data_IF_981236193465
#
_entry.id   IF_981236193465
#
_cell.length_a   1.000
_cell.length_b   1.000
_cell.length_c   1.000
_cell.angle_alpha   90.00
_cell.angle_beta   90.00
_cell.angle_gamma   90.00
#
_symmetry.space_group_name_H-M   'P 1'
#
loop_
_entity.id
_entity.type
_entity.pdbx_description
1 polymer ?
#
# COMPACT_ATOMS: atom_id res chain seq x y z
N UNK A 1 12.03 -6.96 2.34
CA UNK A 1 12.37 -6.39 1.40
C UNK A 1 11.16 -4.91 1.39
N UNK A 2 10.18 -4.99 1.41
CA UNK A 2 8.86 -3.95 1.61
C UNK A 2 9.10 -2.99 2.97
N UNK A 3 9.80 -4.25 4.21
CA UNK A 3 9.87 -2.89 5.03
C UNK A 3 11.08 -2.55 4.96
N UNK A 4 12.13 -2.13 3.88
CA UNK A 4 13.42 -1.61 4.37
C UNK A 4 12.94 -0.74 3.40
N UNK A 5 12.47 -0.93 2.08
CA UNK A 5 11.70 0.48 1.11
C UNK A 5 11.17 1.44 1.88
N UNK A 6 9.82 0.93 2.83
CA UNK A 6 9.54 1.67 3.86
C UNK A 6 9.64 2.87 4.53
N UNK A 7 10.76 1.57 5.58
CA UNK A 7 11.27 2.13 6.61
C UNK A 7 12.81 3.53 6.18
N UNK A 8 13.44 3.22 5.28
CA UNK A 8 14.27 3.98 4.77
C UNK A 8 13.59 5.18 4.61
N UNK A 9 11.92 5.36 3.41
CA UNK A 9 11.85 6.47 2.96
C UNK A 9 10.98 6.56 4.17
N UNK A 10 10.52 6.89 5.09
CA UNK A 10 10.06 7.12 6.85
C UNK A 10 10.95 7.80 7.63
N UNK A 11 12.30 7.45 7.11
CA UNK A 11 13.51 7.81 7.84
C UNK A 11 13.55 9.41 7.02
N UNK A 12 13.64 9.38 5.61
CA UNK A 12 13.18 10.45 4.63
C UNK A 12 12.57 11.60 4.72
N UNK A 13 11.23 11.14 5.27
CA UNK A 13 10.26 11.83 5.45
C UNK A 13 10.07 12.59 6.59
N UNK A 14 10.59 12.37 7.65
CA UNK A 14 10.70 12.33 9.38
C UNK A 14 11.95 13.30 9.33
N UNK A 15 13.08 13.16 8.21
CA UNK A 15 13.98 14.13 8.30
C UNK A 15 13.34 15.82 7.84
N UNK A 16 11.96 15.45 6.54
CA UNK A 16 11.34 16.14 5.92
C UNK A 16 10.64 16.95 6.87
N UNK A 17 10.12 16.01 8.20
CA UNK A 17 8.94 16.51 8.57
C UNK A 17 9.52 17.43 9.67
N UNK A 18 11.38 17.64 10.06
CA UNK A 18 11.85 17.65 11.35
C UNK A 18 12.61 19.24 10.47
N UNK A 19 12.59 19.55 9.50
CA UNK A 19 13.02 20.56 8.89
C UNK A 19 12.45 21.95 8.74
N UNK A 20 12.45 22.41 9.61
CA UNK A 20 11.71 24.06 9.95
C UNK A 20 10.59 23.96 10.42
N UNK A 21 9.25 24.93 10.24
CA UNK A 21 7.67 24.87 10.62
C UNK A 21 7.16 23.73 9.67
N UNK A 22 6.64 23.31 10.12
CA UNK A 22 5.47 22.27 9.27
C UNK A 22 4.26 23.14 9.67
N UNK A 23 4.01 23.79 8.49
CA UNK A 23 2.55 24.58 8.16
C UNK A 23 1.78 23.62 7.58
N UNK A 24 0.23 23.72 7.62
CA UNK A 24 -0.90 23.57 7.49
C UNK A 24 -1.41 23.29 6.36
N UNK A 25 -0.96 21.69 5.56
CA UNK A 25 -1.24 21.67 4.18
C UNK A 25 -0.89 20.28 3.74
N UNK A 26 -0.58 19.24 4.12
CA UNK A 26 -0.77 17.98 4.29
C UNK A 26 0.90 17.83 3.53
N UNK A 27 0.69 16.63 3.27
CA UNK A 27 2.48 15.46 2.86
C UNK A 27 2.91 16.76 1.73
N UNK A 28 2.34 16.65 0.77
CA UNK A 28 2.73 17.46 -0.47
C UNK A 28 2.87 18.59 0.08
N UNK A 29 2.52 19.89 0.60
CA UNK A 29 2.62 20.89 1.30
C UNK A 29 4.26 20.62 1.90
N UNK A 30 3.94 20.02 2.41
CA UNK A 30 5.37 19.61 3.32
C UNK A 30 6.74 19.50 2.45
N UNK A 31 6.66 18.64 1.38
CA UNK A 31 7.78 18.44 0.50
C UNK A 31 7.81 19.24 -0.58
N UNK A 32 7.05 20.46 -0.87
CA UNK A 32 7.20 21.47 -1.69
C UNK A 32 7.96 22.41 -1.36
N UNK A 33 7.67 22.92 -0.25
CA UNK A 33 8.26 24.40 0.69
C UNK A 33 9.70 23.74 1.51
N UNK A 34 9.84 21.98 1.30
CA UNK A 34 11.26 21.66 1.94
C UNK A 34 12.21 21.66 0.90
N UNK A 35 12.06 21.14 -0.38
CA UNK A 35 12.59 20.84 -0.80
C UNK A 35 12.49 21.57 -2.48
N UNK A 36 11.15 22.90 -2.33
CA UNK A 36 11.38 23.53 -3.39
C UNK A 36 10.30 22.99 -4.31
N UNK A 37 9.49 23.84 -5.06
CA UNK A 37 7.92 23.66 -6.11
C UNK A 37 8.74 22.67 -6.97
N UNK A 38 9.68 22.58 -7.73
CA UNK A 38 9.87 22.03 -8.97
C UNK A 38 10.41 20.57 -8.64
N UNK A 39 11.68 20.35 -7.05
CA UNK A 39 10.71 18.87 -7.20
C UNK A 39 9.40 18.13 -6.30
N UNK A 40 8.90 19.15 -5.83
CA UNK A 40 7.56 19.06 -4.67
C UNK A 40 6.68 18.52 -5.99
N UNK A 41 6.45 19.41 -7.09
CA UNK A 41 5.69 19.17 -8.07
C UNK A 41 5.63 17.60 -9.11
N UNK A 42 6.76 17.13 -9.80
CA UNK A 42 6.75 15.86 -9.60
C UNK A 42 6.35 15.02 -8.74
N UNK A 43 6.76 14.92 -7.53
CA UNK A 43 6.39 14.08 -6.49
C UNK A 43 5.09 13.76 -6.10
N UNK A 44 4.30 15.21 -5.95
CA UNK A 44 2.98 15.44 -5.96
C UNK A 44 1.88 15.06 -7.24
N UNK A 45 2.47 14.98 -8.45
CA UNK A 45 1.78 14.13 -9.69
C UNK A 45 1.96 12.98 -9.59
N UNK A 46 2.48 12.09 -9.38
CA UNK A 46 3.40 10.82 -9.16
C UNK A 46 2.36 10.09 -8.27
N UNK A 47 2.33 10.71 -6.50
CA UNK A 47 1.52 10.65 -5.20
C UNK A 47 0.43 10.65 -5.36
N UNK A 48 -0.15 11.92 -6.08
CA UNK A 48 -1.58 11.81 -6.46
C UNK A 48 -2.54 10.75 -7.03
N UNK A 49 -1.75 10.35 -8.16
CA UNK A 49 -2.08 9.13 -9.13
C UNK A 49 -1.76 8.04 -8.60
N UNK A 50 -0.66 7.70 -7.89
CA UNK A 50 -0.53 6.51 -7.00
C UNK A 50 -2.23 6.33 -6.18
N UNK A 51 -2.31 7.10 -5.63
CA UNK A 51 -3.35 7.11 -4.26
C UNK A 51 -4.81 6.99 -5.32
N UNK A 52 -5.17 7.49 -5.88
CA UNK A 52 -6.44 7.31 -7.16
C UNK A 52 -6.32 5.87 -7.52
N UNK A 53 -5.00 5.11 -7.81
CA UNK A 53 -4.97 3.51 -8.22
C UNK A 53 -5.22 3.37 -6.81
N UNK A 54 -4.60 3.04 -5.94
CA UNK A 54 -4.95 2.94 -4.40
C UNK A 54 -6.34 2.57 -4.02
N UNK A 55 -6.85 3.20 -4.35
CA UNK A 55 -8.49 3.68 -4.03
C UNK A 55 -8.97 2.62 -4.86
N UNK A 56 -8.73 2.09 -5.82
CA UNK A 56 -9.26 1.22 -6.92
C UNK A 56 -8.79 0.01 -6.69
N UNK A 57 -7.51 -0.22 -6.30
CA UNK A 57 -6.90 -1.67 -5.61
C UNK A 57 -8.12 -2.10 -4.45
N UNK A 58 -7.97 -1.38 -3.30
CA UNK A 58 -8.75 -1.83 -2.10
C UNK A 58 -10.55 -1.67 -2.33
N UNK A 59 -10.85 -0.96 -3.56
CA UNK A 59 -12.42 -1.56 -3.84
C UNK A 59 -12.76 -2.70 -4.77
N UNK A 60 -11.18 -3.13 -5.43
CA UNK A 60 -11.71 -4.51 -6.46
C UNK A 60 -11.47 -5.32 -5.40
N UNK A 61 -10.44 -5.34 -4.34
CA UNK A 61 -10.35 -6.63 -3.27
C UNK A 61 -11.67 -6.33 -2.01
N UNK A 62 -12.64 -5.17 -2.16
CA UNK A 62 -13.58 -5.04 -1.66
C UNK A 62 -14.63 -6.24 -2.08
N UNK A 63 -14.93 -5.77 -3.11
CA UNK A 63 -15.73 -6.21 -4.26
C UNK A 63 -15.18 -7.86 -5.21
N UNK A 64 -13.97 -8.26 -4.90
CA UNK A 64 -13.79 -9.90 -4.79
C UNK A 64 -14.80 -10.41 -3.58
N UNK A 65 -14.62 -9.83 -2.25
CA UNK A 65 -14.63 -10.92 -1.65
C UNK A 65 -16.44 -10.51 -1.04
N UNK A 66 -17.29 -9.24 -1.28
CA UNK A 66 -18.63 -9.71 -1.98
C UNK A 66 -18.69 -10.33 -3.14
N UNK A 67 -18.26 -10.15 -3.98
CA UNK A 67 -18.71 -11.35 -4.87
C UNK A 67 -18.89 -12.79 -4.57
N UNK A 68 -17.46 -13.05 -3.75
CA UNK A 68 -17.18 -14.54 -3.55
C UNK A 68 -18.46 -14.87 -2.11
N UNK A 69 -18.69 -14.04 -1.33
CA UNK A 69 -19.81 -14.10 -0.42
C UNK A 69 -20.90 -14.03 -1.13
N UNK A 70 -21.55 -13.66 -2.56
CA UNK A 70 -22.56 -13.98 -3.25
C UNK A 70 -22.86 -15.10 -3.69
N UNK A 71 -21.54 -15.73 -4.26
CA UNK A 71 -21.49 -17.36 -4.69
C UNK A 71 -21.86 -18.30 -3.70
N UNK A 72 -21.37 -17.61 -2.30
CA UNK A 72 -21.97 -18.93 -1.35
C UNK A 72 -23.23 -18.89 -0.55
N UNK A 73 -23.81 -17.65 -0.96
CA UNK A 73 -25.38 -17.79 -1.05
C UNK A 73 -26.44 -17.94 -2.86
N UNK A 74 -25.19 -18.49 -2.79
CA UNK A 74 -26.01 -19.22 -4.54
C UNK A 74 -26.77 -17.79 -5.49
N UNK A 75 -26.18 -16.75 -4.96
CA UNK A 75 -26.69 -15.20 -5.69
C UNK A 75 -25.48 -14.98 -7.02
N UNK A 76 -26.32 -15.41 -8.12
CA UNK A 76 -24.76 -14.77 -9.10
C UNK A 76 -25.75 -13.56 -10.18
N UNK A 77 -25.21 -13.04 -10.08
CA UNK A 77 -25.62 -11.05 -11.64
C UNK A 77 -25.44 -11.82 -13.03
N UNK A 78 -24.31 -11.98 -13.31
CA UNK A 78 -23.70 -12.03 -14.83
C UNK A 78 -22.83 -12.61 -14.69
N UNK A 79 -21.46 -12.48 -14.41
CA UNK A 79 -20.67 -13.67 -14.38
C UNK A 79 -19.42 -13.06 -13.43
N UNK A 80 -18.70 -13.92 -12.85
CA UNK A 80 -17.48 -13.69 -11.97
C UNK A 80 -16.78 -12.22 -11.77
N UNK A 81 -15.97 -11.80 -13.19
CA UNK A 81 -15.53 -11.15 -13.64
C UNK A 81 -16.27 -9.92 -13.51
N UNK A 82 -17.06 -10.19 -14.32
CA UNK A 82 -18.33 -8.60 -14.65
C UNK A 82 -19.25 -8.52 -13.09
N UNK A 83 -19.25 -9.51 -12.24
CA UNK A 83 -19.69 -8.59 -10.84
C UNK A 83 -18.62 -8.21 -10.30
N UNK A 84 -17.54 -8.30 -10.03
CA UNK A 84 -16.48 -7.56 -9.40
C UNK A 84 -16.63 -5.91 -9.92
N UNK A 85 -16.54 -5.69 -11.48
CA UNK A 85 -17.13 -4.70 -12.11
C UNK A 85 -18.05 -3.91 -11.41
N UNK A 86 -19.16 -4.57 -11.15
CA UNK A 86 -20.26 -4.00 -10.83
C UNK A 86 -20.67 -3.30 -9.48
N UNK A 87 -20.12 -4.08 -8.99
CA UNK A 87 -19.59 -4.28 -7.56
C UNK A 87 -18.93 -3.21 -7.03
N UNK A 88 -17.84 -3.06 -7.64
CA UNK A 88 -17.11 -1.92 -7.44
C UNK A 88 -17.03 -0.96 -7.77
N UNK A 89 -17.80 -0.40 -8.93
CA UNK A 89 -18.28 0.80 -9.37
C UNK A 89 -19.62 1.15 -8.63
N UNK A 90 -20.43 0.91 -7.95
CA UNK A 90 -21.32 0.99 -6.99
C UNK A 90 -20.67 1.25 -5.87
N UNK A 91 -19.33 0.76 -5.38
CA UNK A 91 -18.54 0.67 -3.81
C UNK A 91 -17.95 2.21 -4.37
N UNK A 92 -17.41 2.61 -5.28
CA UNK A 92 -16.80 3.73 -5.34
C UNK A 92 -17.31 4.99 -5.61
N UNK A 93 -18.95 4.55 -6.11
CA UNK A 93 -19.90 6.04 -6.44
C UNK A 93 -20.76 5.86 -4.99
N UNK A 94 -20.78 5.29 -3.95
CA UNK A 94 -21.21 5.39 -2.76
C UNK A 94 -19.91 5.83 -2.08
N UNK A 95 -18.30 5.67 -2.26
CA UNK A 95 -17.33 6.22 -1.33
C UNK A 95 -17.86 7.28 -2.02
N UNK A 96 -17.59 8.23 -3.30
CA UNK A 96 -17.61 8.96 -3.75
C UNK A 96 -19.02 10.02 -3.23
N UNK A 97 -20.33 9.63 -3.27
CA UNK A 97 -21.35 10.27 -2.24
C UNK A 97 -21.05 10.63 -0.91
N UNK A 98 -20.36 9.67 -0.32
CA UNK A 98 -19.87 9.97 1.16
C UNK A 98 -18.96 10.81 1.73
N UNK A 99 -17.77 10.77 0.74
CA UNK A 99 -16.94 11.75 0.54
C UNK A 99 -17.25 13.40 0.42
N UNK A 100 -18.71 13.20 -0.23
CA UNK A 100 -18.94 14.58 -0.93
C UNK A 100 -20.04 15.25 0.40
N UNK A 101 -21.02 14.28 0.87
CA UNK A 101 -21.93 14.54 1.79
C UNK A 101 -21.60 15.11 3.20
N UNK A 102 -20.14 14.08 3.64
CA UNK A 102 -19.92 14.44 4.44
C UNK A 102 -19.08 15.47 4.81
N UNK A 103 -19.24 16.55 4.02
CA UNK A 103 -18.71 18.07 4.17
C UNK A 103 -19.68 18.81 4.77
N UNK A 104 -21.09 18.63 5.21
CA UNK A 104 -21.93 19.31 5.71
C UNK A 104 -22.13 18.72 7.30
N UNK A 105 -21.86 17.80 7.19
CA UNK A 105 -22.19 17.35 8.79
C UNK A 105 -21.10 17.28 9.41
N UNK A 106 -21.06 18.54 10.14
CA UNK A 106 -20.08 19.33 11.32
C UNK A 106 -19.65 18.44 12.23
N UNK A 107 -18.65 17.55 12.09
CA UNK A 107 -17.54 17.04 12.87
C UNK A 107 -16.75 16.06 12.56
N UNK A 108 -15.41 16.87 12.19
CA UNK A 108 -13.68 15.81 12.39
C UNK A 108 -13.90 14.57 12.78
N UNK A 109 -14.79 14.76 14.33
CA UNK A 109 -14.99 13.89 14.94
C UNK A 109 -15.90 12.05 14.37
N UNK A 110 -16.61 12.68 13.41
CA UNK A 110 -17.60 11.38 12.67
C UNK A 110 -16.67 10.99 11.55
N UNK A 111 -15.99 11.76 10.64
CA UNK A 111 -15.18 10.88 9.66
C UNK A 111 -13.85 10.06 10.73
N UNK A 112 -12.96 10.55 11.77
CA UNK A 112 -12.57 10.01 12.85
C UNK A 112 -12.86 8.75 13.54
N UNK A 113 -13.79 8.87 13.72
CA UNK A 113 -14.91 7.96 14.87
C UNK A 113 -14.98 7.03 13.79
N UNK A 114 -15.50 7.08 12.36
CA UNK A 114 -15.68 5.71 11.85
C UNK A 114 -14.31 5.35 11.29
N UNK A 115 -12.76 6.14 11.22
CA UNK A 115 -11.61 5.13 10.79
C UNK A 115 -11.50 4.33 12.22
N UNK A 116 -11.21 4.84 13.36
CA UNK A 116 -11.23 4.26 14.80
C UNK A 116 -12.48 3.41 14.93
N UNK A 117 -13.62 3.22 14.34
CA UNK A 117 -14.35 2.29 14.41
C UNK A 117 -14.03 0.73 13.69
N UNK A 118 -13.72 1.14 12.40
CA UNK A 118 -12.80 0.22 11.59
C UNK A 118 -11.66 -0.19 11.82
N UNK A 119 -10.75 0.53 12.70
CA UNK A 119 -9.63 0.13 13.06
C UNK A 119 -10.25 -0.96 14.41
N UNK A 120 -11.36 -0.90 15.23
CA UNK A 120 -11.79 -1.67 16.32
C UNK A 120 -12.00 -2.82 15.85
N UNK A 121 -13.16 -2.73 14.94
CA UNK A 121 -13.32 -3.98 13.74
C UNK A 121 -12.53 -4.84 13.22
N UNK A 122 -11.40 -3.93 12.62
CA UNK A 122 -10.27 -4.99 12.62
C UNK A 122 -9.46 -5.48 13.20
N UNK A 123 -8.92 -5.14 14.46
CA UNK A 123 -8.34 -5.62 15.84
C UNK A 123 -9.09 -7.05 16.23
N UNK A 124 -10.66 -6.89 16.23
CA UNK A 124 -11.03 -7.61 16.61
C UNK A 124 -11.12 -9.02 15.67
N UNK A 125 -11.33 -8.98 14.21
CA UNK A 125 -11.17 -9.72 13.17
C UNK A 125 -9.35 -10.71 13.31
N UNK A 126 -8.60 -9.62 13.53
CA UNK A 126 -7.17 -9.83 14.01
C UNK A 126 -6.68 -10.93 15.06
N UNK A 127 -7.91 -10.31 16.59
CA UNK A 127 -7.60 -11.57 17.18
C UNK A 127 -8.89 -12.76 16.97
N UNK A 128 -9.56 -12.78 16.51
CA UNK A 128 -10.19 -13.95 16.03
C UNK A 128 -9.04 -14.77 15.42
N UNK A 129 -8.80 -14.56 14.20
CA UNK A 129 -7.71 -14.84 13.28
C UNK A 129 -6.63 -15.93 14.33
N UNK A 130 -6.15 -15.56 15.43
CA UNK A 130 -4.96 -15.68 16.08
C UNK A 130 -6.10 -17.18 17.19
N UNK A 131 -6.48 -16.70 17.32
CA UNK A 131 -7.85 -17.58 18.83
C UNK A 131 -8.15 -18.86 17.49
N UNK A 132 -8.23 -18.63 16.34
CA UNK A 132 -8.93 -19.57 15.52
C UNK A 132 -7.51 -20.93 15.26
N UNK A 133 -6.37 -20.04 14.95
CA UNK A 133 -5.20 -20.89 15.06
C UNK A 133 -5.17 -21.88 15.91
N UNK A 134 -5.13 -21.59 17.65
CA UNK A 134 -5.13 -22.53 18.39
C UNK A 134 -6.05 -23.01 18.47
N UNK A 135 -7.62 -23.56 18.09
CA UNK A 135 -8.90 -23.98 18.53
C UNK A 135 -8.26 -25.60 17.49
N UNK A 136 -8.24 -27.05 18.27
CA UNK A 136 -8.22 -27.84 17.04
C UNK A 136 -8.97 -27.63 16.39
N UNK A 137 -8.47 -28.16 14.82
CA UNK A 137 -9.43 -28.19 13.85
C UNK A 137 -10.37 -29.65 13.29
N UNK A 138 -11.65 -29.38 14.05
CA UNK A 138 -12.63 -30.37 13.04
C UNK A 138 -12.50 -30.48 11.74
N UNK A 139 -12.87 -32.38 11.36
CA UNK A 139 -12.88 -32.93 10.28
C UNK A 139 -12.91 -31.96 8.97
N UNK A 140 -13.88 -30.75 8.90
CA UNK A 140 -13.98 -30.33 8.02
C UNK A 140 -13.11 -29.03 7.71
N UNK A 141 -12.69 -28.68 8.70
CA UNK A 141 -11.60 -27.38 8.76
C UNK A 141 -9.87 -28.35 8.27
N UNK A 142 -9.91 -29.37 8.76
CA UNK A 142 -8.70 -30.54 7.96
C UNK A 142 -8.66 -31.06 6.74
N UNK A 143 -10.46 -31.37 5.87
CA UNK A 143 -10.72 -31.83 4.72
C UNK A 143 -9.62 -30.21 3.40
N UNK A 144 -10.00 -29.28 3.97
CA UNK A 144 -9.47 -27.64 3.59
C UNK A 144 -8.41 -27.83 3.83
N UNK A 145 -7.40 -28.62 4.65
CA UNK A 145 -6.01 -28.50 4.81
C UNK A 145 -5.46 -27.91 6.08
N UNK A 146 -6.37 -27.20 7.18
CA UNK A 146 -6.44 -26.75 8.68
C UNK A 146 -5.92 -27.53 8.78
N UNK A 147 -4.43 -28.25 9.58
CA UNK A 147 -4.66 -29.37 10.77
C UNK A 147 -3.65 -28.80 11.76
N UNK A 148 -3.67 -27.24 12.65
CA UNK A 148 -3.26 -26.76 13.40
C UNK A 148 -1.53 -26.63 13.10
N UNK A 149 -0.72 -26.24 14.33
CA UNK A 149 0.25 -25.79 14.86
C UNK A 149 1.05 -27.22 14.41
N UNK A 150 2.04 -27.48 13.42
CA UNK A 150 2.82 -28.71 13.32
C UNK A 150 3.88 -28.55 12.66
N UNK A 151 4.67 -29.19 12.91
CA UNK A 151 6.75 -28.79 12.88
C UNK A 151 6.63 -28.95 10.94
N UNK A 152 5.95 -30.30 10.54
CA UNK A 152 6.57 -30.96 9.56
C UNK A 152 5.69 -30.19 8.76
N UNK A 153 4.36 -29.36 8.38
CA UNK A 153 3.58 -28.65 7.92
C UNK A 153 4.46 -26.99 7.59
N UNK A 154 5.16 -26.97 8.91
CA UNK A 154 6.56 -25.35 9.19
C UNK A 154 7.57 -25.57 8.13
N UNK A 155 8.08 -27.12 8.17
CA UNK A 155 9.64 -27.18 7.19
C UNK A 155 8.83 -27.59 6.06
N UNK A 156 8.41 -28.04 5.40
CA UNK A 156 7.51 -28.32 4.16
C UNK A 156 7.35 -26.59 3.61
N UNK A 157 6.47 -26.09 3.91
CA UNK A 157 6.15 -24.45 3.65
C UNK A 157 7.73 -23.73 3.46
N UNK A 158 8.45 -23.70 4.59
CA UNK A 158 9.85 -22.87 4.33
C UNK A 158 10.11 -22.90 3.07
N UNK A 159 10.28 -24.19 2.01
CA UNK A 159 10.47 -23.69 0.69
C UNK A 159 9.94 -23.03 -0.56
N UNK A 160 10.27 -22.55 -0.95
CA UNK A 160 9.31 -21.40 -2.10
C UNK A 160 8.90 -23.04 -2.95
N UNK A 161 7.73 -22.69 -3.54
CA UNK A 161 6.74 -23.20 -4.81
C UNK A 161 6.26 -22.43 -5.60
N UNK A 162 7.00 -21.80 -6.64
CA UNK A 162 6.20 -20.68 -7.41
C UNK A 162 5.67 -21.71 -8.46
N UNK A 163 4.30 -21.50 -8.33
CA UNK A 163 3.07 -21.68 -9.34
C UNK A 163 2.54 -20.96 -10.67
N UNK A 164 2.21 -21.57 -11.40
CA UNK A 164 1.55 -20.74 -12.77
C UNK A 164 2.69 -19.62 -14.00
N UNK A 165 1.95 -18.84 -14.81
CA UNK A 165 2.88 -18.36 -15.44
C UNK A 165 3.38 -16.78 -14.75
N UNK A 166 2.55 -16.40 -13.42
CA UNK A 166 3.47 -15.30 -12.87
C UNK A 166 3.99 -16.24 -11.59
N UNK A 167 4.25 -17.01 -11.59
CA UNK A 167 5.05 -17.89 -10.24
C UNK A 167 6.39 -17.52 -10.04
N UNK A 168 7.07 -16.32 -9.84
CA UNK A 168 8.18 -15.83 -9.24
C UNK A 168 8.09 -14.73 -8.48
N UNK A 169 9.65 -14.91 -8.14
CA UNK A 169 9.76 -14.33 -6.52
C UNK A 169 9.06 -12.73 -6.94
N UNK A 170 9.92 -12.14 -7.73
CA UNK A 170 9.69 -10.08 -7.59
C UNK A 170 8.21 -10.18 -7.82
N UNK A 171 7.14 -11.17 -9.09
CA UNK A 171 5.92 -11.01 -9.05
C UNK A 171 5.24 -10.92 -7.98
N UNK A 172 5.45 -11.83 -7.28
CA UNK A 172 4.29 -12.22 -6.12
C UNK A 172 5.10 -10.89 -4.75
N UNK A 173 6.13 -10.53 -5.14
CA UNK A 173 6.91 -9.15 -4.10
C UNK A 173 5.77 -8.04 -4.99
N UNK A 174 5.92 -7.75 -6.11
CA UNK A 174 4.97 -6.95 -6.42
C UNK A 174 3.60 -6.82 -6.18
N UNK A 175 3.02 -7.59 -6.23
CA UNK A 175 1.94 -7.90 -5.54
C UNK A 175 1.29 -8.12 -3.75
N UNK A 176 2.72 -8.01 -2.91
CA UNK A 176 2.86 -7.95 -1.94
C UNK A 176 2.86 -6.52 -1.23
N UNK A 177 3.72 -5.88 -2.30
CA UNK A 177 4.10 -4.60 -1.77
C UNK A 177 3.17 -3.37 -1.65
N UNK A 178 1.70 -3.26 -2.23
CA UNK A 178 0.70 -2.50 -1.48
C UNK A 178 0.22 -2.67 -0.36
N UNK A 179 0.31 -3.96 0.31
CA UNK A 179 0.18 -3.81 1.61
C UNK A 179 1.45 -3.53 2.64
N UNK A 180 2.10 -2.90 2.29
CA UNK A 180 3.31 -2.22 3.00
C UNK A 180 3.65 -0.57 3.04
N UNK A 181 3.08 -0.12 1.59
CA UNK A 181 2.26 1.47 1.17
C UNK A 181 1.43 1.69 2.30
N UNK A 182 1.58 3.09 1.92
CA UNK A 182 0.44 4.27 2.96
C UNK A 182 1.04 4.99 4.02
N UNK A 183 2.50 4.83 4.01
CA UNK A 183 3.31 5.60 5.18
C UNK A 183 3.27 7.51 5.04
N UNK A 184 2.54 7.53 4.36
CA UNK A 184 2.42 9.30 3.85
C UNK A 184 1.28 9.34 4.52
N UNK A 185 0.22 8.29 5.24
CA UNK A 185 -1.25 9.24 5.52
C UNK A 185 -1.28 9.89 6.54
N UNK A 186 -0.31 9.77 7.77
CA UNK A 186 0.13 10.63 8.91
C UNK A 186 0.60 11.53 8.46
N UNK A 187 1.63 11.96 7.37
CA UNK A 187 2.04 13.17 6.65
C UNK A 187 0.80 14.28 6.03
N UNK A 188 -0.13 13.61 6.02
CA UNK A 188 -1.60 14.19 5.34
C UNK A 188 -2.33 14.82 5.74
N UNK A 189 -1.96 14.80 6.96
CA UNK A 189 -3.17 15.18 8.20
C UNK A 189 -2.00 16.61 9.11
N UNK A 190 -0.80 16.81 8.89
CA UNK A 190 0.16 17.44 9.44
C UNK A 190 -0.33 18.78 9.97
N UNK A 191 -1.75 19.21 9.26
CA UNK A 191 -2.35 20.48 9.89
C UNK A 191 -3.10 20.40 11.33
N UNK A 192 -3.37 19.42 11.21
CA UNK A 192 -4.28 18.96 12.67
C UNK A 192 -3.83 18.67 13.49
N UNK A 193 -2.25 18.18 13.15
CA UNK A 193 -1.59 17.54 14.35
C UNK A 193 -0.79 18.85 15.46
N UNK A 194 -1.07 18.34 16.59
CA UNK A 194 -0.36 19.78 17.76
C UNK A 194 1.27 19.99 17.56
N UNK A 195 1.95 18.93 17.24
CA UNK A 195 3.26 19.24 16.99
C UNK A 195 3.91 18.07 15.78
N UNK A 196 3.76 18.44 14.80
CA UNK A 196 3.83 17.30 13.08
C UNK A 196 5.28 16.96 13.32
N UNK A 197 6.15 17.34 14.01
CA UNK A 197 7.93 17.24 13.85
C UNK A 197 8.10 16.42 14.60
N UNK A 198 7.35 15.76 15.70
CA UNK A 198 7.60 14.51 16.91
C UNK A 198 6.15 14.00 16.26
N UNK A 199 5.26 14.23 16.04
CA UNK A 199 3.84 12.95 16.24
C UNK A 199 4.21 12.10 14.42
N UNK A 200 5.19 13.29 13.62
CA UNK A 200 4.77 12.34 12.51
C UNK A 200 6.24 11.14 12.32
N UNK A 201 7.13 10.84 13.19
CA UNK A 201 8.17 10.29 12.78
C UNK A 201 8.00 8.99 13.77
N UNK A 202 7.27 9.26 15.22
CA UNK A 202 7.13 8.12 16.19
C UNK A 202 6.07 7.41 15.40
N UNK A 203 4.86 8.37 14.85
CA UNK A 203 3.35 7.85 14.43
C UNK A 203 4.06 6.83 13.76
N UNK A 204 4.81 6.90 12.66
CA UNK A 204 5.12 6.21 11.26
C UNK A 204 5.80 4.89 11.44
N UNK A 205 6.72 5.40 12.09
CA UNK A 205 8.04 4.23 12.43
C UNK A 205 7.60 3.00 13.43
N UNK A 206 6.35 4.03 14.43
CA UNK A 206 6.06 2.54 15.63
C UNK A 206 4.61 1.94 14.35
N UNK A 207 4.16 2.86 13.28
CA UNK A 207 3.02 1.75 12.73
C UNK A 207 3.71 0.91 11.79
N UNK A 208 4.96 1.79 11.50
CA UNK A 208 5.70 0.23 10.38
C UNK A 208 6.08 -0.90 11.05
N UNK A 209 6.56 -0.26 12.44
CA UNK A 209 6.54 -1.95 13.10
C UNK A 209 5.61 -2.73 13.75
N UNK A 210 4.62 -2.44 13.88
CA UNK A 210 3.79 -2.95 14.43
C UNK A 210 3.15 -3.62 13.14
N UNK A 211 2.88 -3.08 12.27
CA UNK A 211 2.34 -3.65 10.60
C UNK A 211 3.74 -4.90 9.93
N UNK A 212 4.75 -4.34 10.23
CA UNK A 212 5.75 -5.56 10.15
C UNK A 212 5.41 -6.56 10.99
N UNK A 213 5.42 -6.86 12.38
CA UNK A 213 5.34 -7.87 13.47
C UNK A 213 3.80 -8.58 13.07
N UNK A 214 2.82 -7.75 12.18
CA UNK A 214 1.30 -8.34 12.46
C UNK A 214 1.82 -9.65 11.12
N UNK A 215 2.10 -8.91 9.95
CA UNK A 215 2.77 -9.53 8.71
C UNK A 215 3.48 -10.74 8.91
N UNK A 216 4.49 -10.48 9.67
CA UNK A 216 5.27 -11.93 10.08
C UNK A 216 4.48 -12.63 10.47
N UNK A 217 3.28 -12.51 12.04
CA UNK A 217 3.06 -13.60 13.05
C UNK A 217 2.05 -13.90 12.04
N UNK A 218 1.04 -13.55 10.72
CA UNK A 218 0.48 -14.05 10.35
C UNK A 218 1.33 -15.29 9.36
N UNK A 219 2.17 -14.75 8.39
CA UNK A 219 2.87 -15.32 8.02
C UNK A 219 3.22 -16.86 8.37
N UNK A 220 4.11 -16.58 9.67
CA UNK A 220 4.69 -17.76 10.44
C UNK A 220 3.27 -18.54 10.63
N UNK A 221 2.24 -18.24 11.58
CA UNK A 221 1.11 -19.30 11.53
C UNK A 221 0.52 -19.44 10.43
N UNK A 222 -0.27 -19.38 9.73
CA UNK A 222 -0.19 -19.90 8.20
C UNK A 222 0.34 -20.61 7.89
N UNK A 223 1.89 -20.61 7.42
CA UNK A 223 2.64 -21.74 7.26
C UNK A 223 3.09 -22.68 7.97
N UNK A 224 2.71 -22.81 9.55
CA UNK A 224 2.84 -23.67 10.65
C UNK A 224 1.90 -24.49 10.73
N UNK A 225 0.50 -24.06 10.36
CA UNK A 225 -1.12 -24.52 10.58
C UNK A 225 -1.74 -25.16 9.16
N UNK A 226 -1.38 -24.89 8.12
CA UNK A 226 -2.05 -24.66 6.54
C UNK A 226 -1.23 -25.81 5.59
N UNK A 227 -1.72 -26.61 4.91
CA UNK A 227 -0.81 -27.68 3.86
C UNK A 227 -0.96 -26.91 2.82
N UNK A 228 -0.41 -26.52 1.61
CA UNK A 228 -0.33 -26.29 0.39
C UNK A 228 -1.61 -26.56 -0.66
N UNK A 229 -1.86 -27.45 -0.83
CA UNK A 229 -2.55 -28.20 -1.45
C UNK A 229 -3.76 -29.30 -0.64
N UNK A 230 -5.36 -28.78 -0.96
CA UNK A 230 -6.29 -29.57 -0.17
C UNK A 230 -7.30 -29.58 -1.33
N UNK A 231 -8.09 -30.83 -1.30
CA UNK A 231 -9.17 -31.43 -1.55
C UNK A 231 -10.59 -30.47 -1.44
N UNK A 232 -11.02 -30.30 0.14
CA UNK A 232 -11.94 -30.18 0.70
C UNK A 232 -13.00 -31.46 0.64
N UNK A 233 -12.82 -32.72 0.44
CA UNK A 233 -13.67 -33.83 0.30
C UNK A 233 -13.42 -34.33 1.55
N UNK A 234 -14.14 -34.68 1.91
CA UNK A 234 -14.22 -35.36 2.89
C UNK A 234 -14.57 -36.87 3.23
N UNK A 235 -14.53 -37.52 1.93
CA UNK A 235 -13.87 -39.05 1.81
C UNK A 235 -12.65 -39.03 1.31
N UNK A 236 -11.99 -38.22 1.56
CA UNK A 236 -10.74 -38.53 1.56
C UNK A 236 -9.27 -38.77 2.69
N UNK A 237 -10.14 -39.14 3.75
CA UNK A 237 -10.27 -39.44 5.06
C UNK A 237 -9.06 -40.83 4.36
N UNK A 238 -8.05 -41.19 5.18
CA UNK A 238 -7.37 -42.34 5.25
C UNK A 238 -7.63 -43.40 6.48
N UNK A 239 -8.71 -44.56 6.47
CA UNK A 239 -9.43 -45.01 6.96
C UNK A 239 -8.68 -46.63 7.56
N UNK A 240 -7.07 -46.53 7.19
CA UNK A 240 -6.19 -47.24 7.23
C UNK A 240 -5.17 -47.63 7.19
N UNK A 241 -4.00 -48.08 7.86
CA UNK A 241 -2.52 -48.01 7.43
C UNK A 241 -1.68 -48.46 6.24
N UNK A 242 -2.69 -48.67 4.86
CA UNK A 242 -2.46 -48.25 3.35
C UNK A 242 -1.57 -47.47 3.00
N UNK A 243 -0.66 -46.52 3.41
CA UNK A 243 -0.22 -45.69 2.44
C UNK A 243 -0.19 -45.60 1.33
N UNK A 244 -0.09 -46.43 0.41
CA UNK A 244 0.40 -47.33 -0.90
C UNK A 244 -0.11 -45.97 -2.25
N UNK A 245 0.74 -45.18 -2.61
CA UNK A 245 0.12 -44.42 -3.58
C UNK A 245 0.11 -42.96 -3.07
N UNK A 246 0.23 -42.69 -2.08
CA UNK A 246 -0.39 -41.57 -0.88
C UNK A 246 0.93 -40.35 -1.69
N UNK A 247 0.62 -39.13 -1.81
CA UNK A 247 1.54 -38.14 -2.23
C UNK A 247 1.02 -36.91 -1.22
N UNK A 248 2.23 -36.68 -0.57
CA UNK A 248 2.71 -35.26 0.09
C UNK A 248 2.05 -35.44 1.62
N UNK A 249 2.33 -34.48 2.30
CA UNK A 249 2.46 -34.39 3.95
C UNK A 249 0.87 -34.98 4.49
N UNK A 250 0.16 -34.47 3.43
CA UNK A 250 -1.39 -35.11 4.34
C UNK A 250 -1.63 -36.74 4.40
N UNK A 251 -0.90 -37.27 3.96
CA UNK A 251 -0.86 -38.88 3.97
C UNK A 251 -0.27 -39.21 5.22
N UNK A 252 0.85 -38.29 5.81
CA UNK A 252 1.20 -38.98 7.33
C UNK A 252 0.07 -37.74 8.07
N UNK A 253 -0.74 -37.07 7.84
CA UNK A 253 -1.85 -36.07 8.71
C UNK A 253 -2.73 -37.64 8.64
N UNK A 254 -3.10 -38.81 7.80
CA UNK A 254 -4.34 -39.15 7.41
C UNK A 254 -5.36 -38.93 6.59
N UNK A 255 -4.91 -38.03 5.91
CA UNK A 255 -5.59 -37.21 4.67
C UNK A 255 -4.83 -37.88 2.90
N UNK A 256 -5.26 -38.05 2.09
CA UNK A 256 -5.19 -38.53 0.71
C UNK A 256 -5.60 -37.35 -0.35
N UNK A 257 -4.93 -36.37 -0.42
CA UNK A 257 -4.45 -35.57 -1.78
C UNK A 257 -4.02 -35.68 -2.76
N UNK A 258 -3.80 -36.76 -2.90
CA UNK A 258 -3.02 -36.61 -4.56
C UNK A 258 -3.59 -36.95 -5.46
N UNK A 259 -4.94 -36.97 -5.83
CA UNK A 259 -5.65 -36.95 -6.93
C UNK A 259 -5.74 -35.32 -7.15
N UNK A 260 -6.03 -34.61 -6.33
CA UNK A 260 -5.85 -33.30 -6.80
C UNK A 260 -4.73 -32.67 -6.71
N UNK A 261 -3.51 -33.41 -6.54
CA UNK A 261 -1.93 -32.59 -6.28
C UNK A 261 -1.78 -32.83 -8.12
N UNK A 262 -1.71 -34.23 -8.68
CA UNK A 262 -1.11 -34.89 -9.70
C UNK A 262 -2.40 -33.98 -10.61
N UNK A 263 -3.47 -33.84 -11.14
CA UNK A 263 -4.49 -32.89 -11.52
C UNK A 263 -3.88 -31.39 -11.87
N UNK A 264 -3.62 -30.66 -10.54
CA UNK A 264 -3.27 -29.84 -10.06
C UNK A 264 -4.86 -28.66 -10.41
N UNK A 265 -5.75 -29.61 -9.82
CA UNK A 265 -7.37 -29.33 -9.83
C UNK A 265 -7.35 -29.09 -8.35
N UNK A 266 -6.54 -28.94 -6.88
CA UNK A 266 -6.62 -28.38 -5.89
C UNK A 266 -7.78 -27.14 -5.98
N UNK A 267 -8.84 -27.22 -5.10
CA UNK A 267 -9.85 -26.32 -4.64
C UNK A 267 -9.35 -25.29 -3.09
N UNK A 268 -8.77 -26.37 -2.35
CA UNK A 268 -8.28 -25.48 -1.02
C UNK A 268 -6.79 -25.59 -0.91
N UNK A 269 -6.43 -24.87 0.00
CA UNK A 269 -4.90 -24.95 0.67
C UNK A 269 -4.40 -23.74 0.19
N UNK A 270 -3.24 -23.41 0.77
CA UNK A 270 -2.42 -21.96 1.13
C UNK A 270 -2.25 -21.69 -0.55
N UNK A 271 -2.31 -22.53 -1.56
CA UNK A 271 -1.83 -21.71 -3.03
C UNK A 271 -3.03 -21.42 -3.52
N UNK A 272 -4.04 -22.32 -3.64
CA UNK A 272 -5.20 -22.50 -4.09
C UNK A 272 -6.68 -21.58 -3.91
N UNK A 273 -6.65 -21.32 -2.66
CA UNK A 273 -7.84 -20.72 -1.59
C UNK A 273 -7.02 -19.17 -1.56
N UNK A 274 -7.54 -18.19 -1.96
CA UNK A 274 -6.93 -16.72 -1.29
C UNK A 274 -8.18 -16.46 0.23
N UNK A 275 -8.98 -17.35 0.82
CA UNK A 275 -9.86 -17.34 1.81
C UNK A 275 -9.51 -18.07 2.82
N UNK A 276 -8.10 -18.87 3.01
CA UNK A 276 -7.68 -19.31 4.09
C UNK A 276 -7.25 -18.78 5.29
N UNK A 277 -6.95 -17.66 5.28
CA UNK A 277 -7.03 -16.91 6.51
C UNK A 277 -8.48 -16.65 7.31
N UNK A 278 -9.91 -17.22 6.58
CA UNK A 278 -11.44 -16.93 7.15
C UNK A 278 -11.61 -18.06 7.43
N UNK A 279 -10.60 -19.55 6.64
CA UNK A 279 -11.16 -20.85 6.91
C UNK A 279 -10.20 -21.29 8.39
N UNK A 280 -9.65 -20.56 8.26
CA UNK A 280 -8.22 -20.91 9.59
C UNK A 280 -8.44 -20.10 11.18
N UNK A 281 -9.72 -18.86 11.03
CA UNK A 281 -10.39 -18.21 12.33
C UNK A 281 -11.31 -19.04 12.88
N UNK A 282 -11.35 -18.83 14.13
CA UNK A 282 -12.64 -18.99 15.05
C UNK A 282 -13.97 -18.65 14.21
N UNK A 283 -14.22 -17.51 13.63
CA UNK A 283 -15.55 -17.33 13.25
C UNK A 283 -15.37 -16.53 11.59
N UNK A 284 -15.48 -17.30 11.12
CA UNK A 284 -15.29 -17.04 9.15
C UNK A 284 -16.04 -15.48 8.68
N UNK A 285 -17.05 -15.39 9.46
CA UNK A 285 -17.85 -13.74 8.88
C UNK A 285 -17.24 -12.81 10.04
N UNK A 286 -16.68 -12.51 10.82
CA UNK A 286 -15.96 -11.78 11.45
C UNK A 286 -14.91 -11.33 10.82
N UNK A 287 -13.91 -12.04 9.96
CA UNK A 287 -12.70 -12.08 8.78
C UNK A 287 -13.28 -11.34 7.70
N UNK A 288 -14.62 -11.77 7.07
CA UNK A 288 -14.95 -10.82 6.40
C UNK A 288 -15.87 -9.71 6.62
N UNK A 289 -15.99 -9.14 7.93
CA UNK A 289 -16.49 -7.93 8.05
C UNK A 289 -15.04 -7.07 8.53
N UNK A 290 -13.87 -7.69 9.32
CA UNK A 290 -12.68 -6.80 9.04
C UNK A 290 -11.92 -7.11 7.63
N UNK A 291 -12.13 -7.14 6.85
CA UNK A 291 -11.43 -7.35 5.71
C UNK A 291 -12.50 -6.30 5.10
N UNK A 292 -14.27 -5.78 4.81
CA UNK A 292 -14.85 -4.78 4.32
C UNK A 292 -14.11 -3.71 4.98
N UNK A 293 -13.76 -3.49 6.69
CA UNK A 293 -13.44 -2.86 7.42
C UNK A 293 -12.42 -2.30 6.75
N UNK A 294 -11.28 -3.38 6.37
CA UNK A 294 -10.04 -2.79 6.13
C UNK A 294 -9.93 -2.06 4.92
N UNK A 295 -10.50 -2.53 3.34
CA UNK A 295 -10.74 -1.81 2.41
C UNK A 295 -11.00 -0.58 2.09
N UNK A 296 -12.56 -0.96 2.62
CA UNK A 296 -13.65 0.75 2.67
C UNK A 296 -13.13 1.92 3.32
N UNK A 297 -12.29 1.22 4.46
CA UNK A 297 -11.49 2.39 5.24
C UNK A 297 -10.14 2.73 4.78
N UNK A 298 -9.08 2.12 3.78
CA UNK A 298 -8.68 2.74 3.04
C UNK A 298 -8.59 3.21 1.47
N UNK A 299 -9.96 2.58 0.74
CA UNK A 299 -10.27 3.44 -0.40
C UNK A 299 -10.46 4.54 -0.33
N UNK A 300 -12.04 4.96 0.96
CA UNK A 300 -12.20 6.16 1.21
C UNK A 300 -10.76 6.75 1.62
N UNK A 301 -9.91 7.04 2.42
CA UNK A 301 -8.52 7.54 2.88
C UNK A 301 -8.01 8.20 1.69
N UNK A 302 -7.88 6.81 0.69
CA UNK A 302 -7.49 7.14 -0.76
C UNK A 302 -7.88 8.46 -1.60
N UNK A 303 -9.36 8.30 -1.59
CA UNK A 303 -10.21 8.90 -2.83
C UNK A 303 -10.54 10.32 -1.86
N UNK A 304 -10.18 10.53 -0.72
CA UNK A 304 -9.95 12.12 0.45
C UNK A 304 -8.36 12.49 -0.47
N UNK A 305 -7.42 11.63 -0.15
CA UNK A 305 -6.11 12.31 0.12
C UNK A 305 -5.96 12.58 -1.31
N UNK A 306 -6.06 11.66 -2.58
CA UNK A 306 -5.51 12.24 -3.99
C UNK A 306 -5.85 13.42 -4.71
N UNK A 307 -7.00 13.81 -4.33
CA UNK A 307 -7.75 15.20 -4.90
C UNK A 307 -7.36 16.16 -3.70
N UNK A 308 -7.28 16.31 -2.53
CA UNK A 308 -6.31 16.95 -1.74
C UNK A 308 -4.95 17.62 -1.84
N UNK A 309 -4.06 16.09 -2.63
CA UNK A 309 -2.85 16.53 -2.78
C UNK A 309 -3.00 17.47 -4.14
N UNK A 310 -3.75 16.40 -4.73
CA UNK A 310 -3.86 17.67 -6.08
C UNK A 310 -4.11 19.06 -6.31
N UNK A 311 -5.00 19.42 -5.36
CA UNK A 311 -5.36 20.69 -5.41
C UNK A 311 -4.66 21.37 -4.91
N UNK A 312 -3.59 21.14 -4.08
CA UNK A 312 -2.13 21.84 -3.47
C UNK A 312 -1.55 21.83 -4.51
N UNK A 313 -1.30 21.36 -5.35
CA UNK A 313 -0.29 20.83 -6.25
C UNK A 313 -0.82 22.46 -8.03
N UNK A 314 -1.89 22.12 -8.00
CA UNK A 314 -2.74 23.07 -8.98
C UNK A 314 -2.61 24.71 -8.73
N UNK A 315 -2.66 24.55 -7.20
CA UNK A 315 -2.44 25.86 -6.45
C UNK A 315 -1.04 26.67 -6.59
N UNK A 316 0.14 25.60 -6.71
CA UNK A 316 1.36 26.52 -6.88
C UNK A 316 1.68 26.70 -7.80
N UNK A 317 0.31 26.59 -9.28
CA UNK A 317 0.65 27.01 -10.84
C UNK A 317 1.68 26.56 -10.97
N UNK A 318 2.47 25.44 -10.99
CA UNK A 318 3.76 25.10 -11.42
C UNK A 318 3.82 24.62 -12.82
N UNK A 319 2.24 23.98 -13.07
CA UNK A 319 1.83 23.08 -14.70
C UNK A 319 1.04 24.19 -15.31
N UNK A 320 1.12 24.97 -16.18
CA UNK A 320 -0.18 26.09 -16.40
C UNK A 320 -1.49 25.36 -17.27
N UNK A 321 -1.34 24.12 -17.39
CA UNK A 321 -2.68 23.64 -17.91
C UNK A 321 -3.70 22.70 -17.06
N UNK A 322 -3.13 22.34 -15.59
CA UNK A 322 -3.70 21.92 -14.44
C UNK A 322 -4.56 22.94 -13.78
N UNK A 323 -4.09 24.08 -13.57
CA UNK A 323 -5.26 25.13 -12.75
C UNK A 323 -6.35 25.27 -12.77
N UNK A 324 -7.19 24.64 -13.83
CA UNK A 324 -8.14 24.42 -13.38
C UNK A 324 -9.24 23.74 -12.49
N UNK A 325 -8.22 22.87 -11.94
CA UNK A 325 -8.27 21.93 -10.97
C UNK A 325 -8.26 22.37 -9.35
N UNK A 326 -7.25 23.56 -9.56
CA UNK A 326 -7.04 24.03 -8.17
C UNK A 326 -8.30 24.73 -7.31
N UNK A 327 -9.76 24.96 -8.34
CA UNK A 327 -10.70 25.81 -7.69
C UNK A 327 -11.43 24.90 -6.11
N UNK A 328 -11.26 25.30 -5.13
CA UNK A 328 -12.30 24.61 -4.23
C UNK A 328 -13.52 25.53 -4.33
N UNK A 329 -15.09 24.57 -3.58
CA UNK A 329 -15.66 24.86 -3.89
C UNK A 329 -16.35 24.95 -2.30
N UNK A 330 -17.61 25.42 -1.66
CA UNK A 330 -17.80 25.44 -0.16
C UNK A 330 -17.07 25.99 0.69
N UNK A 331 -17.27 26.16 1.91
CA UNK A 331 -16.67 26.66 3.31
C UNK A 331 -15.63 25.95 3.61
N UNK A 332 -15.36 25.09 3.12
CA UNK A 332 -14.20 24.10 3.45
C UNK A 332 -13.16 23.97 2.46
N UNK A 333 -13.16 24.78 1.30
CA UNK A 333 -12.27 24.85 -0.21
C UNK A 333 -12.04 23.25 -0.69
N UNK A 334 -13.27 22.70 -0.90
CA UNK A 334 -13.37 21.35 -0.90
C UNK A 334 -13.01 21.14 -2.76
N UNK A 335 -12.23 20.38 -3.39
CA UNK A 335 -11.99 20.25 -4.86
C UNK A 335 -12.52 18.93 -5.22
N UNK A 336 -14.25 19.56 -5.64
CA UNK A 336 -14.83 18.84 -6.40
C UNK A 336 -14.50 18.46 -7.73
N UNK A 337 -13.77 19.22 -8.73
CA UNK A 337 -13.43 18.75 -9.95
C UNK A 337 -12.06 18.28 -9.98
N UNK A 338 -11.36 17.82 -8.74
CA UNK A 338 -10.52 16.95 -8.63
C UNK A 338 -10.89 15.79 -7.73
N UNK A 339 -11.70 15.54 -7.09
CA UNK A 339 -12.53 14.18 -6.57
C UNK A 339 -13.27 13.59 -8.14
N UNK A 340 -13.79 14.31 -9.03
CA UNK A 340 -14.47 13.66 -9.99
C UNK A 340 -13.25 13.01 -10.69
N UNK A 341 -11.98 13.82 -10.89
CA UNK A 341 -11.10 13.30 -11.80
C UNK A 341 -10.51 12.03 -11.06
N UNK A 342 -10.10 11.85 -9.85
CA UNK A 342 -9.99 10.71 -9.40
C UNK A 342 -10.82 9.48 -9.46
N UNK A 343 -12.21 9.63 -9.34
CA UNK A 343 -12.95 9.05 -9.61
C UNK A 343 -13.36 8.30 -10.79
N UNK A 344 -13.10 9.10 -11.79
CA UNK A 344 -13.07 8.57 -13.67
C UNK A 344 -11.54 7.97 -13.47
N UNK A 345 -10.48 8.39 -12.76
CA UNK A 345 -9.15 7.34 -12.95
C UNK A 345 -9.46 6.13 -12.35
N UNK A 346 -10.34 5.99 -11.28
CA UNK A 346 -10.26 4.50 -10.35
C UNK A 346 -11.29 4.30 -10.69
N UNK A 347 -12.64 4.66 -11.34
CA UNK A 347 -13.48 3.73 -12.59
C UNK A 347 -12.87 2.88 -13.27
N UNK A 348 -11.73 3.84 -14.16
CA UNK A 348 -11.30 3.34 -15.40
C UNK A 348 -10.26 1.76 -14.85
N UNK A 349 -9.49 1.79 -13.57
CA UNK A 349 -9.14 0.90 -13.07
C UNK A 349 -9.75 -0.20 -13.10
N UNK A 350 -10.89 -0.21 -12.16
CA UNK A 350 -11.68 -1.02 -11.47
C UNK A 350 -12.36 -1.52 -12.47
N UNK A 351 -12.76 -1.40 -13.61
CA UNK A 351 -12.84 -1.89 -15.06
C UNK A 351 -11.64 -3.16 -15.46
N UNK A 352 -10.79 -3.02 -14.93
CA UNK A 352 -9.86 -4.34 -14.98
C UNK A 352 -10.25 -5.08 -14.78
N UNK A 353 -10.90 -5.69 -13.43
CA UNK A 353 -11.44 -6.44 -12.87
C UNK A 353 -10.02 -7.65 -12.42
N UNK A 354 -8.82 -7.36 -12.06
CA UNK A 354 -8.16 -8.18 -11.90
C UNK A 354 -7.01 -7.16 -11.06
N UNK A 355 -6.94 -7.96 -9.55
CA UNK A 355 -6.44 -7.55 -8.29
C UNK A 355 -5.01 -7.63 -8.57
N UNK A 356 -4.45 -8.78 -9.53
CA UNK A 356 -3.03 -8.76 -9.36
C UNK A 356 -1.99 -8.05 -10.17
N UNK A 357 -2.87 -7.72 -11.53
CA UNK A 357 -2.34 -6.94 -12.30
C UNK A 357 -2.44 -5.32 -11.64
N UNK A 358 -3.66 -4.88 -11.68
CA UNK A 358 -3.58 -3.68 -10.61
C UNK A 358 -2.31 -3.36 -9.56
N UNK A 359 -2.26 -4.30 -8.56
CA UNK A 359 -1.60 -4.42 -7.92
C UNK A 359 0.44 -4.09 -7.97
N UNK A 360 0.23 -5.04 -9.17
CA UNK A 360 1.83 -4.63 -9.70
C UNK A 360 2.28 -3.06 -10.34
N UNK A 361 1.19 -2.96 -10.55
CA UNK A 361 0.95 -1.26 -11.33
C UNK A 361 1.33 -0.18 -10.39
N UNK A 362 0.05 -0.30 -9.13
CA UNK A 362 0.22 0.73 -8.12
C UNK A 362 1.50 0.28 -7.58
N UNK A 363 2.28 -0.83 -7.07
CA UNK A 363 3.49 -0.72 -6.28
C UNK A 363 5.17 -0.10 -7.67
N UNK A 364 4.65 -0.10 -9.01
CA UNK A 364 5.63 1.13 -9.42
C UNK A 364 5.45 2.38 -8.81
N UNK A 365 4.18 2.85 -9.02
CA UNK A 365 3.92 4.50 -8.69
C UNK A 365 3.96 4.73 -7.45
N UNK A 366 3.79 4.12 -6.55
CA UNK A 366 4.40 4.43 -5.35
C UNK A 366 6.25 3.86 -4.86
N UNK A 367 6.71 3.03 -5.64
CA UNK A 367 8.09 3.02 -5.63
C UNK A 367 9.15 4.23 -6.54
N UNK A 368 8.02 4.64 -7.46
CA UNK A 368 8.39 5.99 -8.07
C UNK A 368 8.39 7.34 -6.79
N UNK A 369 7.36 7.25 -6.55
CA UNK A 369 7.33 8.44 -5.48
C UNK A 369 8.18 8.42 -4.28
N UNK A 370 8.49 7.06 -3.80
CA UNK A 370 9.97 7.32 -2.90
C UNK A 370 10.78 6.93 -3.73
N UNK A 371 10.73 7.01 -4.55
CA UNK A 371 12.56 6.65 -5.43
C UNK A 371 12.82 8.36 -4.94
N UNK A 372 11.98 9.30 -5.62
CA UNK A 372 12.23 10.32 -5.90
C UNK A 372 12.08 11.28 -4.23
N UNK A 373 11.26 10.79 -3.40
CA UNK A 373 11.25 11.16 -1.64
C UNK A 373 12.98 11.12 -1.54
N UNK A 374 13.38 9.97 -1.58
CA UNK A 374 14.37 9.71 -0.84
C UNK A 374 15.82 10.34 -1.85
N UNK A 375 15.99 10.31 -3.18
CA UNK A 375 16.58 10.75 -4.13
C UNK A 375 16.47 12.65 -4.12
N UNK A 376 15.52 13.28 -3.58
CA UNK A 376 15.08 14.15 -3.33
C UNK A 376 16.00 15.26 -2.11
N UNK A 377 15.49 13.95 -1.29
CA UNK A 377 16.63 14.16 0.41
C UNK A 377 18.01 14.55 -0.01
N UNK A 378 18.23 13.16 -0.68
CA UNK A 378 20.23 12.76 -0.66
C UNK A 378 20.29 14.19 -1.14
N UNK A 379 19.58 14.49 -2.43
CA UNK A 379 20.34 15.88 -2.99
C UNK A 379 20.76 16.94 -2.53
N UNK A 380 19.50 17.32 -1.54
CA UNK A 380 19.34 18.51 -0.92
C UNK A 380 20.63 18.55 0.40
N UNK A 381 20.63 17.19 0.75
CA UNK A 381 21.68 17.14 1.86
C UNK A 381 23.51 17.04 1.01
N UNK A 382 23.21 16.82 -0.15
CA UNK A 382 24.35 16.94 -1.15
C UNK A 382 25.21 17.90 -1.40
N UNK A 383 24.22 18.72 -1.89
CA UNK A 383 24.32 20.23 -2.30
C UNK A 383 24.17 21.34 -1.09
N UNK A 384 23.90 20.87 0.03
CA UNK A 384 23.78 21.83 0.73
C UNK A 384 22.92 22.72 1.17
N UNK A 385 21.55 22.50 0.54
CA UNK A 385 20.52 23.62 0.02
C UNK A 385 20.32 24.43 1.24
N UNK A 386 20.33 25.78 1.32
CA UNK A 386 20.43 26.71 2.20
C UNK A 386 19.32 26.28 3.06
N UNK A 387 17.71 25.60 3.01
CA UNK A 387 17.05 26.03 3.61
C UNK A 387 17.03 24.56 3.93
N UNK A 388 17.74 23.50 3.97
CA UNK A 388 17.82 21.53 4.20
C UNK A 388 18.95 21.86 5.43
N UNK A 389 18.09 21.81 6.35
CA UNK A 389 18.68 21.52 8.15
C UNK A 389 17.76 20.43 9.12
N UNK A 390 17.66 19.22 8.28
CA UNK A 390 16.98 17.66 9.46
C UNK A 390 17.72 17.68 10.47
N UNK A 391 16.34 17.82 11.89
CA UNK A 391 16.71 17.83 13.00
C UNK A 391 17.10 16.26 13.66
N UNK A 392 15.98 15.50 12.79
CA UNK A 392 16.27 14.40 12.75
C UNK A 392 17.48 13.13 13.01
N UNK A 393 17.41 12.64 14.31
CA UNK A 393 18.50 11.78 14.63
C UNK A 393 18.55 10.94 13.70
N UNK A 394 18.10 10.24 13.72
CA UNK A 394 18.16 8.77 12.79
C UNK A 394 18.58 8.93 11.38
N UNK A 395 18.20 10.12 10.92
CA UNK A 395 18.97 10.26 8.85
C UNK A 395 19.76 10.59 8.66
N UNK A 396 20.60 9.93 7.73
CA UNK A 396 21.51 9.84 7.04
C UNK A 396 21.34 10.34 5.18
N UNK A 397 22.37 10.70 4.83
CA UNK A 397 22.28 10.86 3.49
C UNK A 397 22.43 9.22 2.68
N UNK A 398 23.51 8.90 2.81
CA UNK A 398 23.44 7.71 2.48
C UNK A 398 22.09 6.65 2.00
N UNK A 399 21.71 6.81 3.72
CA UNK A 399 20.63 5.84 3.68
C UNK A 399 19.26 6.16 2.67
N UNK A 400 19.29 7.69 2.54
CA UNK A 400 18.30 7.64 1.36
C UNK A 400 19.01 7.46 0.11
N UNK A 401 20.10 7.52 -0.29
CA UNK A 401 20.74 7.35 -1.85
C UNK A 401 20.39 5.65 -1.56
N UNK A 402 20.68 5.63 -0.68
CA UNK A 402 20.19 3.49 -0.92
C UNK A 402 18.62 3.11 -1.09
N UNK A 403 17.98 3.71 -0.27
CA UNK A 403 16.57 3.95 -0.48
C UNK A 403 15.82 4.10 -1.94
N UNK A 404 16.66 5.45 -2.84
CA UNK A 404 16.16 5.64 -4.17
C UNK A 404 16.75 4.59 -4.94
N UNK A 405 18.20 4.00 -4.58
CA UNK A 405 18.52 2.92 -5.58
C UNK A 405 17.94 1.80 -5.44
N UNK A 406 17.24 1.25 -4.84
CA UNK A 406 16.49 -0.15 -4.12
C UNK A 406 15.17 0.14 -4.88
N UNK A 407 14.96 1.20 -4.81
CA UNK A 407 13.22 1.27 -5.17
C UNK A 407 13.41 1.38 -6.27
N UNK A 408 14.31 2.02 -7.27
CA UNK A 408 14.29 2.32 -8.73
C UNK A 408 14.93 0.35 -9.39
N UNK A 409 15.73 -0.32 -8.41
CA UNK A 409 15.68 -1.89 -9.55
C UNK A 409 14.58 -2.52 -8.85
N UNK A 410 14.14 -2.37 -8.01
CA UNK A 410 12.56 -3.01 -7.74
C UNK A 410 11.52 -2.68 -8.77
N UNK A 411 11.40 -1.60 -9.29
CA UNK A 411 10.38 -1.42 -10.54
C UNK A 411 11.28 -1.52 -11.53
N UNK A 412 12.51 -1.55 -11.99
CA UNK A 412 12.54 -2.50 -13.42
C UNK A 412 12.46 -4.04 -12.81
N UNK A 413 12.56 -4.40 -11.70
CA UNK A 413 12.10 -5.65 -11.66
C UNK A 413 10.84 -6.09 -11.62
N UNK A 414 9.91 -5.34 -11.15
CA UNK A 414 8.30 -5.50 -11.51
C UNK A 414 8.39 -5.54 -12.62
N UNK A 415 8.39 -4.43 -13.47
CA UNK A 415 7.72 -4.38 -14.78
C UNK A 415 8.47 -3.19 -15.66
N UNK A 416 9.69 -3.60 -16.73
CA UNK A 416 10.45 -2.61 -16.94
C UNK A 416 9.79 -1.74 -18.03
N UNK A 417 9.00 -2.27 -18.85
CA UNK A 417 8.54 -1.20 -19.75
C UNK A 417 7.43 0.12 -18.86
N UNK A 418 7.09 -0.32 -17.95
CA UNK A 418 6.48 0.62 -17.51
C UNK A 418 7.30 1.33 -16.38
N UNK A 419 8.41 1.07 -15.66
CA UNK A 419 9.60 1.83 -14.99
C UNK A 419 10.43 2.44 -16.14
N UNK A 420 10.47 2.16 -17.04
CA UNK A 420 11.13 3.43 -18.24
C UNK A 420 9.78 4.63 -18.74
N UNK A 421 8.78 3.92 -18.86
CA UNK A 421 7.65 5.51 -19.07
C UNK A 421 7.46 6.07 -17.98
N UNK A 422 7.66 5.75 -16.60
CA UNK A 422 7.47 6.78 -15.42
C UNK A 422 8.59 6.94 -14.86
N UNK A 423 9.98 7.09 -15.33
CA UNK A 423 11.05 7.37 -15.34
C UNK A 423 11.02 8.90 -16.28
N UNK A 424 11.18 8.36 -17.59
CA UNK A 424 10.90 8.66 -19.15
C UNK A 424 9.65 10.21 -18.45
N UNK A 425 8.17 9.92 -18.53
CA UNK A 425 7.69 10.96 -18.17
C UNK A 425 7.94 11.91 -17.05
N UNK A 426 8.55 11.42 -15.70
CA UNK A 426 9.05 12.49 -14.60
C UNK A 426 10.39 13.15 -14.64
N UNK A 427 11.31 12.48 -15.36
CA UNK A 427 12.63 13.29 -15.41
C UNK A 427 12.94 14.02 -16.55
N UNK A 428 11.66 14.56 -17.87
CA UNK A 428 10.92 15.46 -18.83
C UNK A 428 10.72 17.12 -18.07
N UNK A 429 10.07 16.99 -16.90
CA UNK A 429 9.48 18.07 -16.58
C UNK A 429 10.96 18.56 -15.60
N UNK A 430 11.37 17.59 -14.42
CA UNK A 430 12.83 18.12 -14.17
C UNK A 430 14.00 18.74 -15.32
N UNK A 431 14.13 18.48 -16.35
CA UNK A 431 14.91 19.10 -17.31
C UNK A 431 14.52 20.59 -17.94
N UNK A 432 13.06 20.82 -18.01
CA UNK A 432 12.62 21.64 -18.41
C UNK A 432 12.54 23.21 -18.14
N UNK A 433 12.48 22.71 -16.45
CA UNK A 433 12.60 23.95 -15.47
C UNK A 433 13.68 24.35 -15.28
N UNK A 434 14.21 25.81 -16.67
CA UNK A 434 14.99 26.73 -16.03
C UNK A 434 15.46 27.73 -14.93
N UNK A 435 13.99 27.49 -14.09
CA UNK A 435 14.24 28.08 -12.42
C UNK A 435 15.54 27.13 -12.12
N UNK A 436 15.81 25.82 -12.12
CA UNK A 436 16.62 25.77 -11.63
C UNK A 436 18.43 26.34 -11.19
N UNK A 437 18.38 26.78 -12.70
CA UNK A 437 19.80 27.84 -12.58
C UNK A 437 19.80 28.93 -12.23
N UNK A 438 18.55 29.81 -11.36
CA UNK A 438 18.38 31.08 -11.23
C UNK A 438 18.45 30.26 -9.30
N UNK A 439 17.89 29.71 -8.85
CA UNK A 439 18.20 28.86 -7.62
C UNK A 439 19.44 28.33 -7.30
N UNK A 440 20.02 28.08 -8.09
CA UNK A 440 21.76 27.20 -7.91
C UNK A 440 22.72 28.47 -8.34
N UNK A 441 22.03 29.38 -9.08
CA UNK A 441 23.04 30.76 -8.92
C UNK A 441 22.95 31.46 -7.78
N UNK A 442 21.65 31.60 -6.84
CA UNK A 442 21.87 32.48 -5.74
C UNK A 442 22.09 31.42 -4.71
N UNK A 443 21.92 29.65 -4.55
CA UNK A 443 22.38 29.24 -3.55
C UNK A 443 24.22 28.83 -3.18
N UNK A 444 24.65 28.84 -5.03
CA UNK A 444 25.87 28.85 -4.70
C UNK A 444 26.38 30.52 -4.45
N UNK A 445 25.36 31.76 -4.65
CA UNK A 445 26.57 32.74 -4.38
C UNK A 445 25.74 33.18 -2.66
N UNK A 446 25.27 32.28 -2.14
CA UNK A 446 25.00 32.50 -0.54
C UNK A 446 25.71 31.07 -0.08
N UNK A 447 25.91 30.09 -0.53
CA UNK A 447 27.20 29.13 -0.01
C UNK A 447 28.53 30.19 0.09
N UNK A 448 28.82 30.85 -1.20
CA UNK A 448 30.45 31.57 -1.03
C UNK A 448 30.18 32.96 -0.40
N UNK A 449 28.94 33.20 0.38
CA UNK A 449 29.33 33.80 2.06
C UNK A 449 28.77 33.26 3.16
N UNK A 450 29.01 32.21 3.02
CA UNK A 450 29.50 30.97 4.25
C UNK A 450 31.04 30.50 4.37
N UNK A 451 31.43 30.89 3.51
CA UNK A 451 32.69 30.04 3.85
C UNK A 451 33.86 30.57 4.80
N UNK A 452 34.89 30.64 5.99
CA UNK A 452 35.29 30.91 7.03
C UNK A 452 36.47 32.02 6.41
N UNK A 453 36.43 32.75 6.98
CA UNK A 453 37.00 34.28 6.33
C UNK A 453 38.65 33.76 6.44
N UNK A 454 39.45 32.73 7.00
CA UNK A 454 40.82 32.30 6.42
C UNK A 454 40.84 31.64 5.41
N UNK A 455 39.95 31.54 4.45
CA UNK A 455 39.95 31.14 2.53
C UNK A 455 40.35 31.98 2.39
N UNK A 456 41.47 32.38 2.42
CA UNK A 456 41.80 33.74 1.52
C UNK A 456 42.43 33.29 0.40
N UNK A 457 41.70 32.53 -0.50
CA UNK A 457 41.64 32.52 -2.05
C UNK A 457 41.66 34.16 -2.80
N UNK A 458 42.76 34.36 -3.11
CA UNK A 458 43.47 35.54 -4.33
C UNK A 458 42.33 35.04 -5.85
N UNK A 459 41.32 35.59 -5.77
CA UNK A 459 40.90 35.27 -7.55
C UNK A 459 41.02 36.10 -8.33
#
# INVERSE_FOLDING_TARGET
MSVTVTSVTALSISAIATNGRVVSGGAYFMISRTLGPEIGGPIGVVFSFANALACALNTVGFAEVVRDLMLEFNVVMIDSVNDVRIVGVITVTILLLISLAGMEWESKVSTFKAQILFFLVLLISFADYFVGTVIPPDTEKQAVGIFGYRGDIFVENLTPNWRGSQGSFFQMFAIFFPAAIGILSGANISGDLKDPATAIPKGTLMAIFWTTLSYLGITVTVGACVVRDASGNKSDILTGNSTDGCVGLGCNLGWNFTDCIQSQSCQYGLANSVKVLGQVSGFYYLITAGVFAASLSSALGFLVSAPKVFQCLCKDKIYPYIIFFAKGYGKNNEPLRAYILCYLIAVAFILIAELNTIAALISNFFLCSYSLINFSCFHASITNSPGWRPSFHYYSKWTALFGAVISVVLMFLFTWWAALITLLYHLLPLWIFQAGTYNMALSYSVSLTGVEDHVKNFR
#
